data_IF_573725260337
#
_entry.id   IF_573725260337
#
_cell.length_a   1.000
_cell.length_b   1.000
_cell.length_c   1.000
_cell.angle_alpha   90.00
_cell.angle_beta   90.00
_cell.angle_gamma   90.00
#
_symmetry.space_group_name_H-M   'P 1'
#
loop_
_entity.id
_entity.type
_entity.pdbx_description
1 polymer ?
#
# COMPACT_ATOMS: atom_id res chain seq x y z
N UNK A 1 8.94 -0.62 14.83
CA UNK A 1 9.54 0.52 14.01
C UNK A 1 10.82 0.08 13.69
N UNK A 2 11.58 -1.60 13.41
CA UNK A 2 12.98 -1.90 12.93
C UNK A 2 12.85 -2.92 11.73
N UNK A 3 13.44 -2.76 11.26
CA UNK A 3 13.65 -3.85 9.95
C UNK A 3 12.56 -3.18 8.73
N UNK A 4 13.04 -2.04 8.14
CA UNK A 4 12.84 -2.07 6.39
C UNK A 4 14.54 -1.02 6.09
N UNK A 5 15.48 -1.37 6.39
CA UNK A 5 16.46 -0.91 5.77
C UNK A 5 17.40 -2.33 5.66
N UNK A 6 17.83 -2.30 4.68
CA UNK A 6 19.16 -3.32 4.31
C UNK A 6 18.38 -3.53 2.90
N UNK A 7 18.94 -2.93 1.92
CA UNK A 7 19.17 -3.60 0.19
C UNK A 7 20.31 -3.19 0.07
N UNK A 8 21.19 -4.26 -0.59
CA UNK A 8 22.36 -3.93 -1.63
C UNK A 8 23.58 -4.20 -1.50
N UNK A 9 24.18 -5.63 -0.95
CA UNK A 9 25.21 -6.74 -1.15
C UNK A 9 25.00 -7.51 -0.94
N UNK A 10 25.36 -7.82 -2.33
CA UNK A 10 25.27 -10.05 -2.83
C UNK A 10 26.84 -10.11 -3.79
N UNK A 11 27.88 -9.09 -3.65
CA UNK A 11 28.94 -9.41 -4.15
C UNK A 11 29.82 -8.79 -3.76
N UNK A 12 29.97 -7.83 -2.90
CA UNK A 12 30.74 -7.11 -2.05
C UNK A 12 31.00 -7.71 -0.33
N UNK A 13 30.44 -9.28 -0.21
CA UNK A 13 30.67 -9.28 1.35
C UNK A 13 30.77 -10.24 1.55
N UNK A 14 31.52 -11.37 0.27
CA UNK A 14 32.45 -12.38 0.06
C UNK A 14 33.90 -11.70 0.28
N UNK A 15 34.07 -10.49 0.06
CA UNK A 15 35.61 -9.81 -0.07
C UNK A 15 35.95 -9.17 1.07
N UNK A 16 34.74 -8.71 1.35
CA UNK A 16 34.57 -7.63 3.15
C UNK A 16 34.97 -8.99 4.34
N UNK A 17 34.14 -10.24 3.74
CA UNK A 17 34.54 -10.88 5.02
C UNK A 17 36.17 -11.44 5.03
N UNK A 18 37.23 -11.93 3.77
CA UNK A 18 37.98 -12.47 3.10
C UNK A 18 39.15 -11.66 4.01
N UNK A 19 38.83 -9.93 3.32
CA UNK A 19 39.68 -8.87 4.00
C UNK A 19 39.31 -9.04 5.20
N UNK A 20 38.76 -8.80 6.19
CA UNK A 20 38.17 -8.99 7.23
C UNK A 20 38.86 -10.11 8.21
N UNK A 21 38.84 -11.63 7.49
CA UNK A 21 39.96 -12.65 7.90
C UNK A 21 41.37 -12.34 7.92
N UNK A 22 41.68 -12.04 6.95
CA UNK A 22 43.00 -11.13 6.35
C UNK A 22 43.34 -10.55 7.10
N UNK A 23 42.67 -9.53 7.92
CA UNK A 23 43.39 -8.34 8.33
C UNK A 23 43.47 -8.92 10.53
N UNK A 24 42.28 -9.79 10.42
CA UNK A 24 42.49 -10.63 11.92
C UNK A 24 43.50 -11.46 11.95
N UNK A 25 43.96 -12.48 11.04
CA UNK A 25 44.47 -13.55 11.15
C UNK A 25 46.54 -13.17 11.07
N UNK A 26 46.52 -11.99 9.69
CA UNK A 26 47.33 -11.62 9.38
C UNK A 26 48.46 -12.43 7.48
N UNK A 27 47.39 -13.33 7.48
CA UNK A 27 47.26 -14.47 6.94
C UNK A 27 46.18 -14.28 5.73
N UNK A 28 46.76 -15.22 4.78
CA UNK A 28 45.43 -15.42 3.64
C UNK A 28 45.20 -17.01 4.68
N UNK A 29 43.48 -16.97 4.31
CA UNK A 29 42.92 -18.08 4.46
C UNK A 29 43.27 -19.44 4.01
N UNK A 30 43.69 -19.12 2.80
CA UNK A 30 43.85 -20.54 2.19
C UNK A 30 45.47 -21.12 2.21
N UNK A 31 46.15 -20.29 2.95
CA UNK A 31 47.55 -20.59 3.33
C UNK A 31 47.71 -21.64 4.28
N UNK A 32 46.72 -21.53 5.67
CA UNK A 32 46.57 -22.59 6.82
C UNK A 32 46.04 -23.63 6.77
N UNK A 33 45.29 -23.58 5.36
CA UNK A 33 45.15 -25.11 4.95
C UNK A 33 43.28 -25.36 6.05
N UNK A 34 42.95 -24.54 6.36
CA UNK A 34 41.35 -24.38 6.65
C UNK A 34 40.81 -24.79 5.40
N UNK A 35 39.66 -25.67 5.00
CA UNK A 35 38.63 -26.06 4.22
C UNK A 35 37.30 -25.51 4.62
N UNK A 36 36.87 -24.69 4.33
CA UNK A 36 35.50 -23.93 4.52
C UNK A 36 34.69 -24.67 3.71
N UNK A 37 34.13 -26.36 4.03
CA UNK A 37 33.26 -27.29 3.17
C UNK A 37 31.53 -26.11 3.35
N UNK A 38 31.33 -24.84 3.07
CA UNK A 38 30.12 -24.23 3.78
C UNK A 38 29.50 -24.61 1.72
N UNK A 39 28.65 -25.46 1.84
CA UNK A 39 27.53 -26.07 0.75
C UNK A 39 26.55 -24.75 0.31
N UNK A 40 26.92 -23.59 0.27
CA UNK A 40 26.29 -22.23 -0.20
C UNK A 40 24.94 -22.68 -1.20
N UNK A 41 24.77 -23.80 -1.50
CA UNK A 41 23.19 -23.72 -2.30
C UNK A 41 22.37 -23.97 -1.34
N UNK A 42 22.51 -24.81 -0.09
CA UNK A 42 21.22 -24.90 0.60
C UNK A 42 21.20 -23.40 1.74
N UNK A 43 22.02 -22.58 1.73
CA UNK A 43 21.62 -21.63 2.69
C UNK A 43 21.30 -20.17 1.95
N UNK A 44 21.53 -20.56 0.32
CA UNK A 44 21.08 -19.80 -0.65
C UNK A 44 19.65 -19.61 -0.78
N UNK A 45 19.23 -21.12 -0.48
CA UNK A 45 17.41 -21.19 -0.07
C UNK A 45 16.79 -20.90 1.04
N UNK A 46 17.31 -20.99 1.93
CA UNK A 46 17.36 -20.73 3.65
C UNK A 46 17.41 -18.65 3.44
N UNK A 47 18.13 -18.35 2.40
CA UNK A 47 17.99 -16.94 3.02
C UNK A 47 16.92 -16.11 2.07
N UNK A 48 15.86 -16.68 1.55
CA UNK A 48 14.64 -16.51 1.13
C UNK A 48 13.77 -17.00 2.18
N UNK A 49 14.11 -16.32 3.34
CA UNK A 49 13.30 -16.41 4.83
C UNK A 49 12.46 -15.63 4.44
N UNK A 50 11.04 -15.63 4.74
CA UNK A 50 10.09 -14.88 4.77
C UNK A 50 9.97 -13.71 4.76
N UNK A 51 10.88 -12.66 3.90
CA UNK A 51 10.06 -11.05 3.94
C UNK A 51 9.01 -10.47 4.15
N UNK A 52 8.37 -9.88 5.19
CA UNK A 52 7.74 -8.83 5.85
C UNK A 52 7.59 -8.08 4.81
N UNK A 53 6.08 -8.24 3.76
CA UNK A 53 6.26 -6.94 2.81
C UNK A 53 5.49 -6.22 3.41
N UNK A 54 6.23 -4.99 3.17
CA UNK A 54 5.90 -3.35 4.11
C UNK A 54 5.02 -3.20 3.51
N UNK A 55 3.67 -2.67 3.68
CA UNK A 55 2.61 -1.47 2.89
C UNK A 55 2.56 0.03 3.06
N UNK A 56 2.63 0.56 2.26
CA UNK A 56 1.73 1.88 2.30
C UNK A 56 0.28 1.81 2.36
N UNK A 57 -0.04 2.17 3.79
CA UNK A 57 -1.84 2.53 3.40
C UNK A 57 -2.45 3.71 3.12
N UNK A 58 -3.35 4.06 2.32
CA UNK A 58 -4.02 5.39 1.55
C UNK A 58 -4.91 5.63 1.97
N UNK A 59 -5.39 6.60 2.35
CA UNK A 59 -7.06 7.03 2.59
C UNK A 59 -7.39 7.80 1.33
N UNK A 60 -8.33 7.47 0.41
CA UNK A 60 -8.54 8.63 -0.37
C UNK A 60 -9.68 9.49 -0.26
N UNK A 61 -9.04 10.94 0.92
CA UNK A 61 -10.21 11.99 0.76
C UNK A 61 -10.60 12.94 -0.39
N UNK A 62 -9.91 12.76 -1.48
CA UNK A 62 -10.51 13.86 -2.13
C UNK A 62 -11.41 14.14 -2.97
N UNK A 63 -12.40 13.32 -2.85
CA UNK A 63 -13.48 13.10 -2.92
C UNK A 63 -14.25 14.49 -3.46
N UNK A 64 -15.23 15.19 -4.30
CA UNK A 64 -15.95 15.94 -4.31
C UNK A 64 -17.47 16.00 -3.55
N UNK A 65 -17.35 15.54 -2.71
CA UNK A 65 -18.84 15.32 -1.72
C UNK A 65 -19.81 15.81 -2.22
N UNK A 66 -20.10 15.77 -3.57
CA UNK A 66 -21.05 16.64 -4.44
C UNK A 66 -22.68 16.16 -3.53
N UNK A 67 -22.44 14.56 -3.26
CA UNK A 67 -24.03 13.68 -2.54
C UNK A 67 -23.96 14.03 -1.32
N UNK A 68 -22.95 14.67 -1.09
CA UNK A 68 -22.93 14.75 1.10
C UNK A 68 -22.68 16.31 1.02
N UNK A 69 -23.77 16.88 0.13
CA UNK A 69 -23.65 18.51 0.50
C UNK A 69 -22.59 19.20 -0.05
N UNK A 70 -21.39 18.77 -0.18
CA UNK A 70 -19.69 19.38 -0.77
C UNK A 70 -19.17 19.53 0.45
N UNK A 71 -19.82 18.85 1.94
CA UNK A 71 -19.12 18.73 3.03
C UNK A 71 -17.72 18.34 2.27
N UNK A 72 -16.51 18.07 2.68
CA UNK A 72 -15.36 17.45 3.20
C UNK A 72 -16.13 16.26 3.81
N UNK A 73 -15.88 15.18 3.29
CA UNK A 73 -16.49 13.56 3.37
C UNK A 73 -15.66 13.29 4.76
N UNK A 74 -14.36 13.21 4.99
CA UNK A 74 -13.58 12.71 5.79
C UNK A 74 -13.70 13.46 6.96
N UNK A 75 -14.40 14.62 6.71
CA UNK A 75 -14.88 14.93 8.24
C UNK A 75 -16.14 14.93 8.57
N UNK A 76 -17.27 14.15 8.29
CA UNK A 76 -18.24 13.64 8.13
C UNK A 76 -18.41 12.79 9.11
N UNK A 77 -19.38 13.44 10.72
CA UNK A 77 -19.26 11.97 12.13
C UNK A 77 -19.85 11.09 11.86
N UNK A 78 -19.77 9.84 12.20
CA UNK A 78 -20.25 8.56 12.55
C UNK A 78 -19.88 8.55 13.87
N UNK A 79 -21.10 7.96 14.93
CA UNK A 79 -21.05 8.32 16.57
C UNK A 79 -20.36 8.96 16.93
N UNK A 80 -20.55 10.57 16.53
CA UNK A 80 -19.62 11.58 16.92
C UNK A 80 -18.09 11.01 16.70
N UNK A 81 -17.63 10.51 15.84
CA UNK A 81 -16.19 10.51 15.33
C UNK A 81 -16.41 11.01 13.76
N UNK A 82 -15.41 11.58 13.24
CA UNK A 82 -14.85 11.68 11.76
C UNK A 82 -14.61 10.46 10.96
N UNK A 83 -15.51 10.29 10.04
CA UNK A 83 -14.93 9.13 9.20
C UNK A 83 -13.44 9.00 9.04
N UNK A 84 -12.49 9.95 8.53
CA UNK A 84 -11.37 9.85 8.51
C UNK A 84 -10.71 9.05 9.95
N UNK A 85 -10.94 9.35 10.86
CA UNK A 85 -10.58 8.46 12.26
C UNK A 85 -10.90 7.18 12.01
N UNK A 86 -12.18 6.56 11.94
CA UNK A 86 -12.33 5.52 11.84
C UNK A 86 -11.47 4.52 11.13
N UNK A 87 -11.43 5.17 9.82
CA UNK A 87 -10.39 4.53 8.60
C UNK A 87 -8.80 4.57 9.15
N UNK A 88 -8.32 5.86 9.56
CA UNK A 88 -6.94 5.60 10.42
C UNK A 88 -6.88 4.61 11.42
N UNK A 89 -8.05 4.53 12.53
CA UNK A 89 -7.64 3.86 13.50
C UNK A 89 -7.37 1.63 13.03
N UNK A 90 -8.45 1.84 12.20
CA UNK A 90 -8.70 0.63 11.25
C UNK A 90 -7.65 -0.03 10.53
N UNK A 91 -7.13 1.10 9.62
CA UNK A 91 -5.66 0.70 9.48
C UNK A 91 -4.53 0.78 9.39
N UNK A 92 -4.11 1.31 10.84
CA UNK A 92 -2.74 2.01 11.78
C UNK A 92 -2.22 0.21 12.19
N UNK A 93 -2.91 -0.52 12.30
CA UNK A 93 -2.57 -1.88 12.96
C UNK A 93 -2.00 -3.02 12.05
N UNK A 94 -2.57 -2.26 10.58
CA UNK A 94 -2.39 -3.52 9.13
C UNK A 94 -1.16 -3.13 8.23
N UNK A 95 -0.76 -1.77 8.65
CA UNK A 95 0.41 -1.07 7.97
C UNK A 95 1.32 -0.37 8.16
N UNK A 96 2.60 -0.51 7.59
CA UNK A 96 3.92 -0.32 7.85
C UNK A 96 4.31 1.83 7.69
N UNK A 97 3.22 2.13 7.05
CA UNK A 97 3.26 3.47 6.58
C UNK A 97 1.53 4.33 6.10
N UNK A 98 1.18 5.14 6.84
CA UNK A 98 -0.03 5.81 6.65
C UNK A 98 0.14 7.23 5.86
N UNK A 99 -0.95 7.26 4.54
CA UNK A 99 -0.72 8.49 4.15
C UNK A 99 -2.24 9.17 3.53
N UNK A 100 -2.59 10.20 3.94
CA UNK A 100 -3.51 10.92 3.45
C UNK A 100 -4.06 11.71 2.10
N UNK A 101 -4.29 11.10 0.95
CA UNK A 101 -4.87 12.03 -0.39
C UNK A 101 -5.71 12.81 0.16
N UNK A 102 -5.59 14.48 -0.08
CA UNK A 102 -6.77 15.52 0.10
C UNK A 102 -6.29 16.32 -0.58
N UNK A 103 -7.48 16.59 -1.33
CA UNK A 103 -7.62 18.11 -1.94
C UNK A 103 -8.02 19.36 -1.73
N UNK A 104 -8.18 18.85 -0.35
CA UNK A 104 -8.88 20.39 0.67
C UNK A 104 -8.80 19.87 2.02
N UNK A 105 -9.00 21.05 3.00
CA UNK A 105 -8.90 20.54 4.57
C UNK A 105 -7.40 20.28 4.98
N UNK A 106 -6.44 20.88 4.12
CA UNK A 106 -4.93 20.36 4.34
C UNK A 106 -4.49 20.44 5.72
N UNK A 107 -4.68 21.45 6.59
CA UNK A 107 -4.04 21.76 7.73
C UNK A 107 -4.83 21.03 8.59
N UNK A 108 -6.22 20.58 8.84
CA UNK A 108 -6.87 19.87 9.10
C UNK A 108 -6.61 18.41 9.31
N UNK A 109 -6.19 18.01 8.19
CA UNK A 109 -5.81 16.57 7.92
C UNK A 109 -4.17 16.63 8.19
N UNK A 110 -3.07 17.62 8.39
CA UNK A 110 -2.12 17.40 8.79
C UNK A 110 -1.87 17.02 10.17
N UNK A 111 -3.32 18.35 10.90
CA UNK A 111 -3.13 17.69 12.17
C UNK A 111 -3.25 16.26 12.88
N UNK A 112 -3.83 15.27 11.95
CA UNK A 112 -4.25 14.05 12.18
C UNK A 112 -2.28 12.96 12.64
N UNK A 113 -1.48 14.13 12.21
CA UNK A 113 -0.12 13.72 12.75
C UNK A 113 0.19 12.53 11.53
N UNK A 114 -0.23 12.84 10.48
CA UNK A 114 0.17 11.53 8.92
C UNK A 114 0.22 12.85 7.58
N UNK A 115 1.42 12.24 7.12
CA UNK A 115 1.48 12.48 5.41
C UNK A 115 0.42 12.75 4.67
N UNK A 116 -0.02 14.32 4.43
CA UNK A 116 -0.91 14.45 3.71
C UNK A 116 -0.43 15.23 1.86
N UNK A 117 -1.06 14.45 1.00
CA UNK A 117 -0.73 14.63 -0.07
C UNK A 117 -1.79 14.86 -1.06
N UNK A 118 -1.58 15.92 -1.82
CA UNK A 118 -2.20 16.57 -2.96
C UNK A 118 -2.15 15.92 -4.39
N UNK A 119 -3.40 15.77 -4.89
CA UNK A 119 -3.21 15.06 -6.33
C UNK A 119 -2.26 15.63 -7.19
N UNK A 120 -1.63 14.76 -8.55
CA UNK A 120 -0.44 14.93 -9.01
C UNK A 120 -0.76 16.57 -10.18
N UNK A 121 -2.17 16.47 -10.20
CA UNK A 121 -2.69 17.29 -11.22
C UNK A 121 -3.77 17.96 -11.03
N UNK A 122 -3.67 19.43 -10.68
CA UNK A 122 -5.41 20.04 -10.63
C UNK A 122 -6.19 19.90 -11.11
N UNK A 123 -7.31 19.97 -10.32
CA UNK A 123 -8.64 19.96 -10.96
C UNK A 123 -9.10 18.28 -10.83
N UNK A 124 -10.82 18.19 -10.52
CA UNK A 124 -10.97 16.57 -10.49
C UNK A 124 -10.61 15.83 -11.97
N UNK A 125 -9.37 14.87 -11.29
CA UNK A 125 -8.94 14.08 -12.41
C UNK A 125 -9.56 12.30 -12.37
N UNK A 126 -10.37 12.13 -11.12
CA UNK A 126 -11.35 11.23 -10.91
C UNK A 126 -10.07 10.44 -9.67
N UNK A 127 -10.91 9.42 -9.81
CA UNK A 127 -10.10 8.52 -8.58
C UNK A 127 -9.14 7.43 -8.67
N UNK A 128 -8.54 7.61 -9.86
CA UNK A 128 -6.91 7.23 -10.39
C UNK A 128 -5.91 7.98 -10.54
N UNK A 129 -6.28 9.14 -10.49
CA UNK A 129 -5.36 10.43 -10.09
C UNK A 129 -5.44 10.23 -8.64
N UNK A 130 -5.70 9.77 -7.95
CA UNK A 130 -5.65 9.99 -5.76
C UNK A 130 -4.46 8.40 -6.23
N UNK A 131 -5.20 7.87 -6.50
CA UNK A 131 -3.90 6.44 -6.72
C UNK A 131 -2.74 6.53 -7.06
N UNK A 132 -2.52 7.19 -8.20
CA UNK A 132 -1.29 7.71 -9.02
C UNK A 132 -1.09 8.77 -7.93
N UNK A 133 -1.41 9.35 -7.45
CA UNK A 133 -0.80 10.51 -5.92
C UNK A 133 -0.21 9.23 -4.88
N UNK A 134 -1.19 7.99 -4.49
CA UNK A 134 -0.79 7.24 -3.53
C UNK A 134 0.73 6.67 -3.56
N UNK A 135 0.84 5.94 -5.42
CA UNK A 135 1.51 5.30 -5.71
C UNK A 135 2.68 5.79 -5.51
N UNK A 136 3.17 7.46 -6.33
CA UNK A 136 3.65 8.21 -6.03
C UNK A 136 4.64 8.77 -5.02
N UNK A 137 3.88 8.54 -4.39
CA UNK A 137 4.18 9.21 -2.81
C UNK A 137 4.79 8.37 -1.62
N UNK A 138 4.18 6.85 -2.10
CA UNK A 138 4.46 5.78 -1.33
C UNK A 138 5.69 5.12 -0.98
N UNK A 139 6.38 5.03 0.27
CA UNK A 139 7.83 4.35 0.08
C UNK A 139 7.62 3.04 0.03
N UNK A 140 6.76 2.16 0.37
CA UNK A 140 6.94 0.87 0.26
C UNK A 140 6.68 0.38 -1.30
N UNK A 141 7.12 -1.06 -1.44
CA UNK A 141 6.70 -1.58 -2.67
C UNK A 141 4.96 -1.97 -2.90
N UNK A 142 4.56 -1.89 -1.88
CA UNK A 142 2.74 -2.68 -1.87
C UNK A 142 2.19 -1.47 -1.51
N UNK A 143 0.89 -0.32 -2.01
CA UNK A 143 0.06 0.39 -1.76
C UNK A 143 -1.28 -0.30 -1.69
N UNK A 144 -2.19 -0.25 -0.35
CA UNK A 144 -2.88 -0.18 -0.55
C UNK A 144 -3.94 1.19 -0.48
N UNK A 145 -4.85 1.52 -1.26
CA UNK A 145 -5.79 2.44 -1.24
C UNK A 145 -7.14 1.91 -0.59
N UNK A 146 -7.53 2.71 0.42
CA UNK A 146 -9.01 2.50 0.33
C UNK A 146 -9.69 4.06 0.81
N UNK A 147 -11.14 3.94 0.72
CA UNK A 147 -11.63 5.18 0.55
C UNK A 147 -12.19 5.75 2.14
N UNK A 148 -11.79 6.92 1.67
CA UNK A 148 -12.51 7.59 3.85
C UNK A 148 -13.66 7.40 4.06
N UNK A 149 -14.61 6.95 3.35
CA UNK A 149 -16.09 6.54 4.16
C UNK A 149 -16.18 4.94 4.70
N UNK A 150 -15.02 3.89 4.08
CA UNK A 150 -15.30 2.42 4.19
C UNK A 150 -14.84 2.50 6.10
N UNK A 151 -15.90 2.63 7.12
CA UNK A 151 -15.94 2.62 8.39
C UNK A 151 -15.38 1.07 9.15
N UNK A 152 -15.67 0.38 8.02
CA UNK A 152 -15.88 -0.91 9.11
C UNK A 152 -14.54 -2.15 7.96
N UNK A 153 -13.93 -1.28 7.60
CA UNK A 153 -12.79 -2.32 6.92
C UNK A 153 -12.36 -3.35 7.93
N UNK A 154 -12.50 -4.73 7.57
CA UNK A 154 -11.89 -5.64 8.48
C UNK A 154 -10.50 -5.59 9.12
N UNK A 155 -9.85 -5.97 9.80
CA UNK A 155 -8.77 -6.23 10.87
C UNK A 155 -8.08 -6.75 9.89
N UNK A 156 -8.21 -7.91 8.68
CA UNK A 156 -7.12 -8.65 7.96
C UNK A 156 -7.44 -8.27 6.56
N UNK A 157 -7.80 -6.92 6.34
CA UNK A 157 -8.07 -7.07 5.06
C UNK A 157 -6.29 -6.92 4.08
N UNK A 158 -5.67 -6.11 4.62
CA UNK A 158 -3.98 -6.21 4.60
C UNK A 158 -3.50 -8.04 4.01
N UNK A 159 -3.75 -8.59 4.96
CA UNK A 159 -3.18 -9.76 5.55
C UNK A 159 -3.95 -10.65 3.98
N UNK A 160 -5.14 -10.29 3.47
CA UNK A 160 -6.06 -11.24 2.70
C UNK A 160 -5.27 -10.67 1.20
N UNK A 161 -5.72 -9.22 0.88
CA UNK A 161 -5.17 -9.37 -0.23
C UNK A 161 -3.83 -9.30 -0.64
N UNK A 162 -2.51 -8.96 0.45
CA UNK A 162 -0.95 -9.66 0.30
C UNK A 162 -1.07 -11.14 -0.14
N UNK A 163 -1.97 -12.06 0.51
CA UNK A 163 -2.30 -13.34 0.02
C UNK A 163 -2.03 -13.35 -0.91
N UNK A 164 -3.32 -12.73 -1.79
CA UNK A 164 -3.83 -13.55 -3.05
C UNK A 164 -3.04 -12.27 -4.16
N UNK A 165 -2.46 -11.55 -3.64
CA UNK A 165 -1.44 -10.98 -4.92
C UNK A 165 -0.17 -11.79 -4.38
N UNK A 166 0.27 -12.52 -3.64
CA UNK A 166 1.74 -13.25 -3.94
C UNK A 166 1.40 -14.84 -4.00
N UNK A 167 -0.10 -15.15 -4.13
CA UNK A 167 -0.38 -16.28 -4.12
C UNK A 167 -0.65 -16.36 -6.16
N UNK A 168 -1.48 -15.39 -6.71
CA UNK A 168 -1.46 -15.42 -8.04
C UNK A 168 -0.27 -14.59 -8.75
N UNK A 169 0.60 -14.08 -8.33
CA UNK A 169 1.64 -13.38 -8.98
C UNK A 169 1.24 -11.91 -9.58
N UNK A 170 -0.26 -11.52 -9.05
CA UNK A 170 -0.67 -9.88 -9.41
C UNK A 170 -0.11 -8.87 -8.58
N UNK A 171 0.10 -8.00 -9.76
CA UNK A 171 0.58 -6.54 -8.95
C UNK A 171 -1.08 -5.78 -8.36
N UNK A 172 -1.86 -6.17 -9.27
CA UNK A 172 -3.40 -5.50 -8.45
C UNK A 172 -3.94 -6.39 -7.91
N UNK A 173 -4.99 -6.34 -6.88
CA UNK A 173 -5.59 -7.23 -6.02
C UNK A 173 -6.84 -6.39 -5.48
N UNK A 174 -8.47 -6.50 -5.65
CA UNK A 174 -9.17 -5.81 -5.52
C UNK A 174 -10.14 -6.43 -4.81
N UNK A 175 -10.51 -5.66 -3.47
CA UNK A 175 -11.91 -6.34 -3.16
C UNK A 175 -13.15 -6.46 -4.10
N UNK A 176 -13.96 -7.26 -4.16
CA UNK A 176 -14.75 -7.20 -3.72
C UNK A 176 -15.98 -7.66 -2.35
N UNK A 177 -17.37 -7.50 -2.61
CA UNK A 177 -18.16 -7.74 -1.63
C UNK A 177 -19.75 -9.23 -2.37
N UNK A 178 -18.97 -9.82 -2.60
CA UNK A 178 -20.10 -10.65 -3.84
C UNK A 178 -20.77 -10.69 -5.10
N UNK A 179 -21.64 -8.91 -4.69
CA UNK A 179 -21.99 -8.37 -5.54
C UNK A 179 -21.35 -8.02 -6.87
N UNK A 180 -20.52 -7.04 -6.62
CA UNK A 180 -19.52 -6.22 -6.88
C UNK A 180 -17.85 -5.95 -6.76
N UNK A 181 -16.88 -5.28 -7.78
CA UNK A 181 -15.93 -4.50 -7.41
C UNK A 181 -15.88 -3.65 -6.29
N UNK A 182 -15.20 -3.31 -5.61
CA UNK A 182 -15.14 -2.10 -4.85
C UNK A 182 -13.49 -1.29 -5.34
N UNK A 183 -13.48 -0.50 -6.12
CA UNK A 183 -12.37 -0.43 -6.85
C UNK A 183 -11.45 0.53 -5.98
N UNK A 184 -11.88 0.95 -4.99
CA UNK A 184 -11.32 2.10 -4.33
C UNK A 184 -10.53 1.45 -2.70
N UNK A 185 -10.99 -0.45 -2.72
CA UNK A 185 -10.24 -1.02 -1.41
C UNK A 185 -9.70 -1.62 -2.38
N UNK A 186 -8.54 -1.66 -2.89
CA UNK A 186 -7.38 -2.14 -3.67
C UNK A 186 -5.82 -2.08 -3.23
N UNK A 187 -5.09 -3.13 -3.31
CA UNK A 187 -3.91 -3.38 -2.92
C UNK A 187 -3.18 -3.22 -4.72
N UNK A 188 -1.98 -2.32 -4.90
CA UNK A 188 -1.33 -2.37 -5.81
C UNK A 188 0.37 -2.52 -5.27
N UNK A 189 0.92 -2.92 -6.48
CA UNK A 189 2.43 -2.88 -6.24
C UNK A 189 2.58 -0.96 -7.17
N UNK A 190 3.90 -0.22 -6.15
CA UNK A 190 4.45 1.13 -7.03
C UNK A 190 4.94 0.64 -8.63
N UNK A 191 4.84 -0.74 -8.79
CA UNK A 191 5.62 -1.18 -9.84
C UNK A 191 4.40 -0.53 -10.79
N UNK A 192 3.39 -0.42 -10.89
CA UNK A 192 2.16 0.12 -11.65
C UNK A 192 2.02 1.65 -11.89
N UNK A 193 3.22 2.41 -11.00
CA UNK A 193 2.47 3.49 -11.58
C UNK A 193 2.75 3.83 -13.19
N UNK A 194 4.24 4.14 -13.59
CA UNK A 194 4.19 4.34 -14.77
C UNK A 194 2.94 3.97 -15.59
N UNK A 195 2.68 2.85 -16.20
CA UNK A 195 1.52 2.61 -16.95
C UNK A 195 0.14 2.99 -16.52
N UNK A 196 -0.20 3.15 -14.80
CA UNK A 196 -1.09 3.99 -14.97
C UNK A 196 -1.15 5.63 -15.17
N UNK A 197 0.35 6.73 -15.16
CA UNK A 197 0.18 7.97 -15.55
C UNK A 197 0.03 8.05 -17.33
N UNK A 198 0.20 6.48 -17.79
CA UNK A 198 0.36 6.50 -19.36
C UNK A 198 -1.13 6.57 -19.92
N UNK A 199 -1.73 5.78 -18.77
CA UNK A 199 -3.30 5.48 -19.08
C UNK A 199 -3.95 6.92 -18.78
N UNK A 200 -3.70 7.70 -17.51
CA UNK A 200 -4.41 9.01 -16.99
C UNK A 200 -4.15 9.50 -18.64
N UNK A 201 -3.02 10.06 -19.22
CA UNK A 201 -2.65 10.93 -20.34
C UNK A 201 -3.64 10.50 -21.02
N UNK A 202 -3.67 9.10 -21.48
CA UNK A 202 -5.05 8.77 -22.29
C UNK A 202 -6.31 9.03 -21.92
N UNK A 203 -6.68 9.64 -21.51
CA UNK A 203 -8.09 9.52 -21.18
C UNK A 203 -8.64 8.32 -20.26
N UNK A 204 -8.15 7.51 -19.60
CA UNK A 204 -8.72 6.64 -18.58
C UNK A 204 -8.92 7.20 -17.27
N UNK A 205 -10.01 7.30 -16.96
CA UNK A 205 -10.48 8.02 -15.53
C UNK A 205 -11.52 6.45 -14.51
N UNK A 206 -11.68 5.22 -15.32
CA UNK A 206 -12.44 4.56 -14.29
C UNK A 206 -11.42 2.92 -13.92
N UNK A 207 -11.24 2.91 -12.71
CA UNK A 207 -10.63 2.40 -11.99
C UNK A 207 -10.43 0.65 -12.49
N UNK A 208 -12.20 -0.21 -12.25
CA UNK A 208 -12.54 -1.33 -12.99
C UNK A 208 -11.84 -1.17 -14.02
N UNK A 209 -11.92 -0.48 -15.40
CA UNK A 209 -11.91 -0.96 -16.86
C UNK A 209 -9.85 -1.02 -16.63
N UNK A 210 -9.40 0.01 -16.00
CA UNK A 210 -7.82 -0.20 -15.98
C UNK A 210 -7.10 -1.30 -15.24
N UNK A 211 -7.72 -1.76 -13.97
CA UNK A 211 -7.26 -2.72 -13.53
C UNK A 211 -7.41 -4.27 -14.24
N UNK A 212 -8.66 -3.75 -14.85
CA UNK A 212 -8.77 -5.35 -16.02
C UNK A 212 -7.79 -5.54 -16.98
N UNK A 213 -7.61 -4.35 -17.48
CA UNK A 213 -6.50 -3.88 -19.11
C UNK A 213 -5.16 -4.88 -18.12
N UNK A 214 -4.62 -4.57 -16.79
CA UNK A 214 -3.22 -5.03 -16.41
C UNK A 214 -3.57 -6.32 -15.88
N UNK A 215 -4.57 -6.99 -15.84
CA UNK A 215 -4.96 -8.25 -15.11
C UNK A 215 -4.73 -8.03 -13.82
N UNK A 216 -5.61 -8.28 -13.15
CA UNK A 216 -6.04 -8.14 -11.57
C UNK A 216 -6.75 -9.63 -10.85
N UNK A 217 -6.75 -9.51 -9.68
CA UNK A 217 -6.79 -10.59 -8.71
C UNK A 217 -7.67 -10.40 -8.13
N UNK A 218 -8.77 -10.90 -7.18
CA UNK A 218 -10.06 -10.44 -6.08
C UNK A 218 -10.05 -11.00 -4.94
N UNK A 219 -10.58 -10.92 -4.24
CA UNK A 219 -10.76 -10.74 -2.91
C UNK A 219 -12.22 -10.66 -2.37
N UNK A 220 -13.16 -11.58 -1.80
CA UNK A 220 -14.35 -11.47 -1.95
C UNK A 220 -14.44 -11.38 0.13
N UNK A 221 -15.11 -9.95 0.15
CA UNK A 221 -15.30 -9.69 1.80
C UNK A 221 -16.85 -9.82 1.85
N UNK A 222 -17.23 -9.69 2.90
CA UNK A 222 -18.66 -8.99 3.17
C UNK A 222 -19.35 -7.33 2.65
N UNK A 223 -20.30 -7.50 2.62
CA UNK A 223 -20.85 -6.24 2.09
C UNK A 223 -20.67 -5.21 3.37
N UNK A 224 -21.49 -5.70 4.50
CA UNK A 224 -21.03 -5.06 5.99
C UNK A 224 -19.02 -4.78 5.85
N UNK A 225 -18.36 -5.57 5.63
CA UNK A 225 -16.63 -4.72 6.28
C UNK A 225 -16.63 -3.85 4.98
N UNK A 226 -17.31 -3.86 3.76
CA UNK A 226 -17.11 -3.25 2.55
C UNK A 226 -17.67 -2.32 2.81
N UNK A 227 -18.67 -1.67 3.68
CA UNK A 227 -19.86 -0.84 3.36
C UNK A 227 -19.18 0.60 3.60
N UNK A 228 -19.91 1.45 1.87
CA UNK A 228 -19.38 2.83 1.92
C UNK A 228 -20.88 3.71 2.34
N UNK A 229 -20.70 4.51 3.39
CA UNK A 229 -21.85 5.86 3.09
C UNK A 229 -21.78 7.21 2.43
N UNK A 230 -22.52 7.07 1.44
CA UNK A 230 -22.62 7.62 0.09
C UNK A 230 -23.70 8.92 0.23
N UNK A 231 -25.07 8.66 1.46
CA UNK A 231 -25.40 9.96 1.57
C UNK A 231 -25.91 10.19 3.39
N UNK A 232 -26.26 11.21 3.76
CA UNK A 232 -26.42 11.55 4.93
C UNK A 232 -27.70 10.95 5.77
N UNK A 233 -28.67 9.89 5.19
CA UNK A 233 -29.68 9.57 5.75
C UNK A 233 -28.82 8.14 6.29
N UNK A 234 -28.16 7.76 5.47
CA UNK A 234 -27.23 6.54 6.01
C UNK A 234 -26.67 6.50 7.62
N UNK A 235 -26.62 7.36 7.73
CA UNK A 235 -25.74 8.48 9.60
C UNK A 235 -26.56 7.99 10.14
N UNK A 236 -28.08 8.08 10.10
CA UNK A 236 -29.32 8.10 11.09
C UNK A 236 -29.62 6.66 11.77
N UNK A 237 -28.98 5.61 11.29
CA UNK A 237 -29.27 4.41 12.24
C UNK A 237 -27.93 3.95 12.74
#
# INVERSE_FOLDING_TARGET
METCILRRFSRSFKQWFVEGVELALGANPASIGLKFDLDWTKESTAMSLNQKQCVTGVILAGGQGRRMGGHDKGWVEFQNKPFIQHVLERLRPQVDQLIINANRSQAAYQALGVPVVEDLQTGFQGPLMGIATALSAAEHEWVLCVPCDGLFIPQDLVSRLLQAALNSGRAIVVADDGDRLQPMVVLLKRSVLPNLLQALEQGERKPDRWYASQGMAQVSFSVDELYNFNYPEQLLD
#
